data_IF_703395215411
#
_entry.id   IF_703395215411
#
_cell.length_a   1.000
_cell.length_b   1.000
_cell.length_c   1.000
_cell.angle_alpha   90.00
_cell.angle_beta   90.00
_cell.angle_gamma   90.00
#
_symmetry.space_group_name_H-M   'P 1'
#
loop_
_entity.id
_entity.type
_entity.pdbx_description
1 polymer ?
#
# COMPACT_ATOMS: atom_id res chain seq x y z
N UNK A 1 -26.60 -11.91 -25.73
CA UNK A 1 -28.02 -11.55 -24.22
C UNK A 1 -28.41 -10.12 -24.97
N UNK A 2 -29.83 -10.35 -25.15
CA UNK A 2 -30.68 -8.61 -25.64
C UNK A 2 -31.27 -8.34 -24.27
N UNK A 3 -30.52 -7.49 -23.61
CA UNK A 3 -31.24 -6.40 -22.35
C UNK A 3 -32.65 -5.88 -22.73
N UNK A 4 -33.20 -6.52 -21.95
CA UNK A 4 -34.94 -6.31 -21.76
C UNK A 4 -34.97 -4.89 -21.50
N UNK A 5 -35.43 -3.91 -22.55
CA UNK A 5 -35.84 -2.27 -22.55
C UNK A 5 -36.38 -1.97 -21.31
N UNK A 6 -35.88 -1.04 -20.27
CA UNK A 6 -37.32 -0.50 -19.42
C UNK A 6 -37.75 0.01 -20.15
N UNK A 7 -39.19 0.31 -19.37
CA UNK A 7 -40.52 0.96 -19.57
C UNK A 7 -40.22 2.52 -19.61
N UNK A 8 -40.45 3.29 -20.03
CA UNK A 8 -40.71 4.38 -20.24
C UNK A 8 -41.25 5.07 -18.75
N UNK A 9 -41.88 4.77 -18.31
CA UNK A 9 -42.34 4.80 -16.63
C UNK A 9 -41.00 4.80 -15.55
N UNK A 10 -40.53 3.32 -15.78
CA UNK A 10 -39.19 3.60 -14.98
C UNK A 10 -37.87 4.08 -15.38
N UNK A 11 -37.62 4.71 -16.56
CA UNK A 11 -36.98 5.92 -16.62
C UNK A 11 -37.02 6.88 -16.14
N UNK A 12 -38.25 7.77 -16.14
CA UNK A 12 -38.65 8.97 -15.55
C UNK A 12 -38.43 8.74 -13.80
N UNK A 13 -38.18 7.04 -13.31
CA UNK A 13 -38.66 7.25 -11.70
C UNK A 13 -37.07 7.57 -11.47
N UNK A 14 -35.99 6.81 -12.52
CA UNK A 14 -34.87 6.44 -12.03
C UNK A 14 -34.28 8.22 -12.11
N UNK A 15 -34.28 8.48 -13.01
CA UNK A 15 -34.36 10.13 -13.39
C UNK A 15 -34.91 11.34 -12.09
N UNK A 16 -36.09 11.07 -11.66
CA UNK A 16 -36.56 11.74 -10.69
C UNK A 16 -35.93 11.22 -9.19
N UNK A 17 -35.39 9.98 -8.82
CA UNK A 17 -34.76 9.50 -7.81
C UNK A 17 -33.66 10.09 -7.90
N UNK A 18 -32.78 10.37 -9.00
CA UNK A 18 -31.16 11.00 -9.07
C UNK A 18 -31.93 12.21 -9.26
N UNK A 19 -32.61 12.98 -9.41
CA UNK A 19 -32.44 14.48 -9.61
C UNK A 19 -32.66 14.67 -7.89
N UNK A 20 -33.21 13.58 -7.44
CA UNK A 20 -33.51 14.11 -5.47
C UNK A 20 -32.21 13.57 -4.82
N UNK A 21 -30.81 13.55 -5.58
CA UNK A 21 -29.39 13.54 -4.69
C UNK A 21 -29.47 12.12 -4.31
N UNK A 22 -30.06 11.10 -4.86
CA UNK A 22 -29.88 9.65 -4.52
C UNK A 22 -28.70 9.26 -5.09
N UNK A 23 -27.95 8.40 -4.47
CA UNK A 23 -26.66 7.38 -5.18
C UNK A 23 -27.24 6.59 -5.98
N UNK A 24 -26.43 6.07 -7.13
CA UNK A 24 -26.59 5.00 -8.25
C UNK A 24 -27.02 3.91 -7.52
N UNK A 25 -26.34 3.17 -6.24
CA UNK A 25 -27.06 2.16 -5.79
C UNK A 25 -28.17 2.01 -5.27
N UNK A 26 -28.45 3.22 -4.43
CA UNK A 26 -29.64 3.34 -3.72
C UNK A 26 -30.91 3.48 -4.51
N UNK A 27 -30.54 4.24 -5.87
CA UNK A 27 -31.41 4.53 -6.74
C UNK A 27 -31.90 2.56 -7.46
N UNK A 28 -30.78 2.29 -7.23
CA UNK A 28 -30.77 0.39 -8.07
C UNK A 28 -31.79 -0.05 -7.50
N UNK A 29 -31.11 0.06 -6.05
CA UNK A 29 -32.29 -0.88 -4.85
C UNK A 29 -33.69 -0.35 -4.99
N UNK A 30 -34.23 1.08 -4.90
CA UNK A 30 -35.57 1.20 -4.88
C UNK A 30 -35.89 0.66 -6.00
N UNK A 31 -35.48 0.99 -7.13
CA UNK A 31 -36.01 0.97 -8.69
C UNK A 31 -36.06 -0.98 -8.86
N UNK A 32 -35.36 -1.48 -8.37
CA UNK A 32 -34.86 -2.89 -8.44
C UNK A 32 -34.36 -3.03 -10.20
N UNK A 33 -33.46 -2.35 -9.84
CA UNK A 33 -32.73 -1.92 -11.53
C UNK A 33 -31.17 -2.94 -11.41
N UNK A 34 -30.29 -3.14 -12.59
CA UNK A 34 -29.41 -3.15 -12.05
C UNK A 34 -28.84 -1.59 -12.15
N UNK A 35 -27.35 -1.36 -11.49
CA UNK A 35 -26.84 0.23 -11.54
C UNK A 35 -26.44 0.27 -12.77
N UNK A 36 -26.18 -0.95 -13.76
CA UNK A 36 -25.45 -0.59 -15.10
C UNK A 36 -26.48 0.52 -16.02
N UNK A 37 -27.92 0.06 -15.31
CA UNK A 37 -29.01 0.42 -16.14
C UNK A 37 -29.46 1.65 -15.53
N UNK A 38 -29.52 2.25 -14.47
CA UNK A 38 -29.46 3.20 -13.30
C UNK A 38 -28.51 4.52 -14.80
N UNK A 39 -27.02 3.80 -14.59
CA UNK A 39 -26.38 4.91 -15.15
C UNK A 39 -26.32 4.85 -16.56
N UNK A 40 -26.85 3.92 -17.12
CA UNK A 40 -27.22 4.32 -18.42
C UNK A 40 -28.41 5.90 -18.75
N UNK A 41 -29.48 5.70 -18.27
CA UNK A 41 -30.70 6.23 -17.67
C UNK A 41 -30.75 7.46 -17.05
N UNK A 42 -29.19 8.03 -16.36
CA UNK A 42 -29.06 9.07 -15.61
C UNK A 42 -27.60 9.63 -15.58
N UNK A 43 -27.21 9.12 -16.34
CA UNK A 43 -25.93 9.88 -16.90
C UNK A 43 -25.05 11.49 -16.91
N UNK A 44 -26.58 11.85 -17.40
CA UNK A 44 -26.61 13.43 -17.73
C UNK A 44 -26.80 14.11 -16.41
N UNK A 45 -27.60 13.31 -15.22
CA UNK A 45 -27.89 14.33 -14.29
C UNK A 45 -26.42 14.02 -13.27
N UNK A 46 -26.03 15.30 -12.77
CA UNK A 46 -24.81 15.55 -12.17
C UNK A 46 -24.85 14.20 -10.89
N UNK A 47 -23.76 14.03 -10.26
CA UNK A 47 -23.30 13.49 -9.06
C UNK A 47 -23.83 14.20 -8.01
N UNK A 48 -24.40 13.92 -7.10
CA UNK A 48 -24.99 14.47 -5.72
C UNK A 48 -23.92 15.15 -5.08
N UNK A 49 -23.37 16.58 -4.73
CA UNK A 49 -22.18 16.59 -4.55
C UNK A 49 -21.81 15.98 -3.33
N UNK A 50 -20.45 14.93 -3.60
CA UNK A 50 -19.33 14.29 -2.86
C UNK A 50 -19.09 15.30 -1.35
N UNK A 51 -19.84 14.83 -0.62
CA UNK A 51 -19.69 15.81 0.72
C UNK A 51 -18.22 14.73 1.28
N UNK A 52 -17.31 15.40 0.83
CA UNK A 52 -15.92 15.17 1.24
C UNK A 52 -16.12 15.83 2.66
N UNK A 53 -17.15 15.66 3.55
CA UNK A 53 -16.71 15.71 5.02
C UNK A 53 -16.27 13.76 5.40
N UNK A 54 -15.23 13.64 5.91
CA UNK A 54 -15.05 12.58 6.65
C UNK A 54 -15.54 12.61 8.07
N UNK A 55 -16.36 12.94 7.88
CA UNK A 55 -17.44 12.11 9.03
C UNK A 55 -17.28 11.12 9.21
N UNK A 56 -16.69 10.09 10.55
CA UNK A 56 -16.99 8.96 10.68
C UNK A 56 -18.27 9.37 11.48
N UNK A 57 -19.13 9.19 10.72
CA UNK A 57 -20.79 8.53 10.79
C UNK A 57 -20.46 6.91 11.95
N UNK A 58 -20.04 6.74 13.09
CA UNK A 58 -20.16 5.57 13.92
C UNK A 58 -21.29 4.68 13.35
N UNK A 59 -21.04 3.70 12.64
CA UNK A 59 -22.19 2.50 12.19
C UNK A 59 -22.90 2.58 13.95
N UNK A 60 -24.18 3.22 14.07
CA UNK A 60 -25.17 2.78 14.95
C UNK A 60 -26.19 2.12 13.85
N UNK A 61 -26.19 0.99 13.53
CA UNK A 61 -27.47 0.31 13.02
C UNK A 61 -27.27 -0.80 13.67
N UNK A 62 -28.32 -1.01 14.34
CA UNK A 62 -29.49 -2.02 14.44
C UNK A 62 -30.56 -1.84 15.63
N UNK A 63 -31.56 -1.76 15.84
CA UNK A 63 -32.62 -2.53 16.86
C UNK A 63 -32.72 -1.65 18.30
N UNK A 64 -33.62 -0.34 18.09
CA UNK A 64 -34.49 -0.26 19.05
C UNK A 64 -35.30 -1.84 19.71
N UNK A 65 -34.13 -2.30 20.39
CA UNK A 65 -35.11 -3.10 21.56
C UNK A 65 -34.83 -3.06 23.28
N UNK A 66 -35.81 -2.19 23.44
CA UNK A 66 -35.88 -1.44 24.54
C UNK A 66 -35.29 -2.81 25.70
N UNK A 67 -34.33 -3.40 25.76
CA UNK A 67 -33.71 -4.29 27.29
C UNK A 67 -33.42 -3.66 28.27
N UNK A 68 -33.68 -3.32 29.53
CA UNK A 68 -33.41 -3.15 30.88
C UNK A 68 -32.25 -4.07 31.15
N UNK A 69 -31.35 -3.26 30.87
CA UNK A 69 -29.91 -3.27 31.46
C UNK A 69 -28.85 -2.19 31.55
N UNK A 70 -29.26 -1.95 32.70
CA UNK A 70 -27.50 -0.95 33.81
C UNK A 70 -27.38 0.30 33.10
N UNK A 71 -28.19 1.24 33.57
CA UNK A 71 -26.70 2.90 33.84
C UNK A 71 -25.19 1.91 33.68
N UNK A 72 -24.72 1.73 33.04
CA UNK A 72 -22.75 1.44 33.35
C UNK A 72 -22.67 2.89 33.07
N UNK A 73 -22.44 3.46 34.31
CA UNK A 73 -21.79 4.12 34.77
C UNK A 73 -20.56 4.43 33.88
N UNK A 74 -20.23 5.46 32.93
CA UNK A 74 -19.16 6.10 32.22
C UNK A 74 -18.23 6.53 33.16
N UNK A 75 -17.15 5.86 33.90
CA UNK A 75 -16.23 6.48 34.71
C UNK A 75 -14.93 6.73 33.97
N UNK A 76 -14.25 7.46 34.91
CA UNK A 76 -12.60 7.85 33.87
C UNK A 76 -12.08 7.08 33.45
N UNK A 77 -12.34 5.51 33.84
CA UNK A 77 -11.25 4.46 33.28
C UNK A 77 -11.68 4.37 31.36
N UNK A 78 -13.04 4.84 30.95
CA UNK A 78 -13.08 4.64 29.55
C UNK A 78 -12.14 5.78 28.82
N UNK A 79 -11.44 7.06 29.14
CA UNK A 79 -10.27 7.49 28.36
C UNK A 79 -8.97 6.99 28.36
N UNK A 80 -8.66 6.53 29.57
CA UNK A 80 -7.26 6.24 30.03
C UNK A 80 -7.03 5.08 29.49
N UNK A 81 -7.96 4.27 28.81
CA UNK A 81 -8.19 2.97 28.68
C UNK A 81 -8.12 3.44 26.86
N UNK A 82 -8.69 4.03 26.41
CA UNK A 82 -8.37 4.47 25.14
C UNK A 82 -7.58 5.26 24.50
N UNK A 83 -6.32 5.63 25.51
CA UNK A 83 -5.24 6.48 25.29
C UNK A 83 -4.36 5.25 25.53
N UNK A 84 -4.44 4.24 26.53
CA UNK A 84 -3.79 3.33 26.29
C UNK A 84 -3.37 2.32 25.20
N UNK A 85 -5.00 1.78 24.55
CA UNK A 85 -4.83 1.11 23.12
C UNK A 85 -4.31 2.44 22.41
N UNK A 86 -4.24 3.77 22.06
CA UNK A 86 -3.18 4.32 20.88
C UNK A 86 -2.39 4.22 20.97
N UNK A 87 -1.60 4.30 22.40
CA UNK A 87 -0.23 4.10 22.49
C UNK A 87 -0.07 3.07 22.45
N UNK A 88 -0.40 1.33 22.80
CA UNK A 88 0.29 0.39 22.09
C UNK A 88 0.09 0.42 20.76
N UNK A 89 -1.52 0.56 19.66
CA UNK A 89 -1.34 0.80 18.30
C UNK A 89 -0.39 1.73 17.95
N UNK A 90 0.04 2.95 18.39
CA UNK A 90 1.16 3.92 18.12
C UNK A 90 2.50 3.33 17.79
N UNK A 91 3.00 2.06 19.14
CA UNK A 91 4.49 1.33 19.64
C UNK A 91 4.03 0.42 18.33
N UNK A 92 3.09 -0.24 18.33
CA UNK A 92 3.70 -1.54 17.07
C UNK A 92 3.39 -1.27 16.02
N UNK A 93 2.79 0.05 15.35
CA UNK A 93 3.26 0.79 13.77
C UNK A 93 4.41 1.35 14.16
N UNK A 94 4.87 1.87 14.92
CA UNK A 94 6.89 2.12 15.36
C UNK A 94 7.76 1.12 14.80
N UNK A 95 7.11 -0.03 15.83
CA UNK A 95 8.01 -1.31 15.25
C UNK A 95 8.14 -1.67 13.89
N UNK A 96 6.98 -2.07 13.62
CA UNK A 96 6.74 -2.46 12.24
C UNK A 96 7.39 -1.25 11.00
N UNK A 97 7.39 0.19 11.20
CA UNK A 97 8.26 0.77 10.70
C UNK A 97 9.97 1.08 11.00
N UNK A 98 10.29 0.24 11.96
CA UNK A 98 11.85 0.47 11.87
C UNK A 98 12.03 -0.84 11.28
N UNK A 99 11.11 -2.20 11.37
CA UNK A 99 11.19 -3.48 11.09
C UNK A 99 11.53 -2.97 9.26
N UNK A 100 10.81 -2.12 8.50
CA UNK A 100 10.89 -1.58 7.35
C UNK A 100 11.90 -0.67 7.05
N UNK A 101 12.64 -0.12 7.82
CA UNK A 101 13.68 0.73 7.42
C UNK A 101 15.05 -0.49 7.70
N UNK A 102 14.91 -1.29 8.35
CA UNK A 102 16.04 -2.01 8.85
C UNK A 102 16.19 -2.78 7.48
N UNK A 103 15.08 -3.41 7.10
CA UNK A 103 14.85 -4.61 5.48
C UNK A 103 15.18 -3.33 4.42
N UNK A 104 14.95 -2.01 4.32
CA UNK A 104 15.69 -1.09 3.46
C UNK A 104 16.96 -0.77 3.32
N UNK A 105 17.55 -0.82 4.44
CA UNK A 105 19.19 -0.73 4.82
C UNK A 105 19.75 -2.64 4.53
N UNK A 106 19.18 -3.26 5.10
CA UNK A 106 20.10 -4.54 4.36
C UNK A 106 19.97 -4.11 2.69
N UNK A 107 18.78 -4.03 2.00
CA UNK A 107 18.96 -4.29 0.78
C UNK A 107 20.10 -3.05 0.20
N UNK A 108 19.68 -2.06 0.51
CA UNK A 108 20.94 -1.12 0.48
C UNK A 108 22.50 -1.14 0.26
N UNK A 109 22.81 -2.08 1.42
CA UNK A 109 24.21 -2.30 1.65
C UNK A 109 24.45 -3.45 0.65
N UNK A 110 23.25 -4.75 0.48
CA UNK A 110 23.50 -6.00 -0.21
C UNK A 110 23.83 -5.11 -1.81
N UNK A 111 23.39 -3.97 -2.44
CA UNK A 111 23.17 -3.04 -3.82
C UNK A 111 24.74 -2.21 -3.96
N UNK A 112 25.16 -2.30 -2.49
CA UNK A 112 26.55 -0.98 -2.26
C UNK A 112 27.67 -2.14 -2.69
N UNK A 113 27.39 -3.26 -2.39
CA UNK A 113 28.40 -4.87 -1.95
C UNK A 113 28.17 -4.80 -3.68
N UNK A 114 27.12 -5.51 -4.32
CA UNK A 114 27.39 -5.50 -5.75
C UNK A 114 27.84 -4.35 -6.67
N UNK A 115 27.28 -3.23 -6.18
CA UNK A 115 28.29 -1.85 -7.02
C UNK A 115 30.03 -1.63 -6.64
N UNK A 116 30.53 -1.99 -5.95
CA UNK A 116 31.78 -2.62 -5.59
C UNK A 116 32.47 -3.23 -6.05
N UNK A 117 31.75 -4.68 -6.29
CA UNK A 117 32.22 -5.61 -6.61
C UNK A 117 32.10 -5.69 -8.48
N UNK A 118 31.32 -4.61 -9.09
CA UNK A 118 31.51 -4.55 -10.41
C UNK A 118 32.20 -3.35 -10.85
N UNK A 119 32.95 -2.25 -9.70
CA UNK A 119 33.69 -1.45 -10.12
C UNK A 119 35.24 -2.10 -9.91
N UNK A 120 35.47 -3.34 -9.00
CA UNK A 120 36.50 -3.43 -9.18
C UNK A 120 36.96 -4.74 -10.10
N UNK A 121 35.78 -5.30 -10.79
CA UNK A 121 35.92 -6.34 -11.68
C UNK A 121 36.38 -5.26 -12.81
N UNK A 122 35.89 -4.40 -12.98
CA UNK A 122 36.48 -3.50 -14.22
C UNK A 122 37.55 -3.02 -14.03
N UNK A 123 38.15 -2.66 -12.74
CA UNK A 123 39.59 -2.43 -12.26
C UNK A 123 40.27 -3.29 -12.81
N UNK A 124 39.95 -4.57 -12.57
CA UNK A 124 40.48 -5.44 -12.82
C UNK A 124 41.06 -6.23 -14.29
N UNK A 125 39.77 -6.05 -15.31
CA UNK A 125 40.03 -5.68 -16.68
C UNK A 125 40.75 -5.07 -17.57
N UNK A 126 40.77 -3.47 -16.74
CA UNK A 126 41.37 -2.66 -17.31
C UNK A 126 43.32 -2.69 -16.95
N UNK A 127 43.02 -3.16 -15.52
CA UNK A 127 44.50 -4.14 -15.01
C UNK A 127 45.15 -5.03 -15.77
N UNK A 128 44.39 -5.72 -16.78
CA UNK A 128 44.89 -6.81 -17.38
C UNK A 128 44.82 -6.31 -18.48
N UNK A 129 44.33 -5.73 -18.97
CA UNK A 129 44.35 -5.44 -20.52
C UNK A 129 45.56 -4.22 -20.79
N UNK A 130 45.75 -3.50 -19.52
CA UNK A 130 47.22 -2.52 -19.37
C UNK A 130 48.37 -3.77 -19.15
N UNK A 131 48.12 -4.52 -18.42
CA UNK A 131 49.52 -5.84 -18.02
C UNK A 131 49.38 -6.25 -19.20
N UNK A 132 48.82 -6.60 -20.37
CA UNK A 132 49.47 -7.37 -21.36
C UNK A 132 50.17 -6.41 -22.81
N UNK A 133 49.92 -5.12 -22.06
CA UNK A 133 50.57 -3.75 -23.08
C UNK A 133 52.29 -3.98 -21.94
N UNK A 134 52.39 -4.52 -21.16
CA UNK A 134 53.48 -3.79 -19.77
C UNK A 134 54.43 -5.25 -19.58
N UNK A 135 55.32 -5.41 -19.46
CA UNK A 135 56.44 -5.76 -19.04
C UNK A 135 56.39 -5.82 -17.21
N UNK A 136 56.03 -6.95 -16.90
CA UNK A 136 56.41 -7.58 -15.70
C UNK A 136 56.03 -7.14 -13.91
N UNK A 137 55.25 -5.94 -13.75
CA UNK A 137 55.56 -5.72 -12.36
C UNK A 137 54.13 -5.51 -11.66
N UNK A 138 52.96 -5.96 -12.58
CA UNK A 138 51.51 -5.64 -11.63
C UNK A 138 50.93 -6.75 -11.16
N UNK A 139 51.99 -8.05 -11.18
CA UNK A 139 51.08 -9.51 -11.06
C UNK A 139 50.56 -9.46 -9.09
N UNK A 140 51.14 -8.52 -7.95
CA UNK A 140 50.92 -8.49 -7.13
C UNK A 140 49.50 -7.62 -6.55
N UNK A 141 49.71 -6.77 -7.37
CA UNK A 141 48.18 -5.50 -7.60
C UNK A 141 47.00 -6.31 -7.92
N UNK A 142 47.19 -7.54 -8.88
CA UNK A 142 46.28 -8.26 -9.47
C UNK A 142 45.40 -9.63 -8.30
N UNK A 143 46.71 -10.19 -8.00
CA UNK A 143 46.09 -10.88 -7.24
C UNK A 143 45.58 -10.22 -5.77
N UNK A 144 45.65 -8.83 -5.57
CA UNK A 144 45.13 -8.47 -4.19
C UNK A 144 43.51 -7.99 -4.77
N UNK A 145 43.34 -7.26 -5.82
CA UNK A 145 42.24 -7.25 -6.76
C UNK A 145 41.20 -8.53 -6.86
N UNK A 146 41.65 -9.93 -7.18
CA UNK A 146 41.20 -10.76 -6.95
C UNK A 146 40.65 -11.35 -5.71
N UNK A 147 41.29 -11.20 -4.47
CA UNK A 147 41.06 -11.18 -3.16
C UNK A 147 39.90 -10.61 -3.03
N UNK A 148 40.23 -9.22 -3.10
CA UNK A 148 39.09 -8.68 -2.59
C UNK A 148 37.65 -8.48 -3.34
N UNK A 149 37.70 -8.64 -4.66
CA UNK A 149 36.30 -9.53 -5.52
C UNK A 149 35.64 -10.29 -4.62
N UNK A 150 36.74 -11.38 -4.62
CA UNK A 150 36.64 -12.61 -3.64
C UNK A 150 35.63 -12.67 -2.63
N UNK A 151 36.29 -11.63 -1.88
CA UNK A 151 35.91 -11.18 -0.57
C UNK A 151 34.42 -10.19 -0.42
N UNK A 152 34.83 -9.43 -1.45
CA UNK A 152 32.62 -8.70 -1.61
C UNK A 152 32.07 -9.85 -2.49
N UNK A 153 32.28 -10.90 -3.04
CA UNK A 153 31.40 -11.48 -3.23
C UNK A 153 30.53 -12.73 -2.21
N UNK A 154 31.98 -12.97 -1.66
CA UNK A 154 31.31 -13.82 0.36
C UNK A 154 30.53 -12.91 0.61
N UNK A 155 31.04 -11.62 1.12
CA UNK A 155 30.03 -10.49 1.99
C UNK A 155 28.66 -10.72 1.48
N UNK A 156 28.80 -10.21 0.09
CA UNK A 156 27.32 -10.17 -0.86
C UNK A 156 26.63 -11.39 -0.29
N UNK A 157 27.27 -12.51 -0.58
CA UNK A 157 26.45 -14.22 -0.57
C UNK A 157 26.04 -14.07 1.06
N UNK A 158 26.91 -13.40 1.68
CA UNK A 158 26.18 -13.66 3.36
C UNK A 158 25.23 -12.54 3.86
N UNK A 159 25.21 -11.78 2.79
CA UNK A 159 24.41 -10.27 3.45
C UNK A 159 22.68 -10.75 2.93
N UNK A 160 22.90 -11.33 1.51
CA UNK A 160 21.82 -11.78 0.39
C UNK A 160 20.77 -13.17 1.26
N UNK A 161 21.96 -13.80 2.22
CA UNK A 161 20.99 -14.61 3.10
C UNK A 161 20.74 -14.20 4.67
N UNK A 162 21.14 -12.82 4.84
CA UNK A 162 19.87 -11.99 5.98
C UNK A 162 18.72 -11.38 5.51
N UNK A 163 18.96 -11.49 4.15
CA UNK A 163 17.52 -10.69 3.76
C UNK A 163 16.25 -11.58 3.04
#
# INVERSE_FOLDING_TARGET
MTQKALSPAKIAELRSLRSQGLSMRAVATKAGVSEGAVSNHTRDIPPPARRTSSQKVGTASQAEVKDTTGAVVAGPYDEETKELANQVKKARLQAELDDITDRKRQRQETEDLRLRERKLSVQLEEAGAASARSDGSSGGQFTELRNEIAELREARHQAELRE
#
